data_IF_094426717991
#
_entry.id   IF_094426717991
#
_cell.length_a   1.000
_cell.length_b   1.000
_cell.length_c   1.000
_cell.angle_alpha   90.00
_cell.angle_beta   90.00
_cell.angle_gamma   90.00
#
_symmetry.space_group_name_H-M   'P 1'
#
loop_
_entity.id
_entity.type
_entity.pdbx_description
1 polymer ?
#
# COMPACT_ATOMS: atom_id res chain seq x y z
N UNK A 1 -16.67 27.72 -6.14
CA UNK A 1 -16.79 25.88 -5.70
C UNK A 1 -15.12 25.51 -6.43
N UNK A 2 -14.45 25.29 -5.34
CA UNK A 2 -13.38 24.17 -5.25
C UNK A 2 -13.67 22.73 -5.65
N UNK A 3 -13.37 22.16 -7.04
CA UNK A 3 -13.48 20.93 -7.12
C UNK A 3 -12.25 20.14 -6.47
N UNK A 4 -12.92 18.90 -5.99
CA UNK A 4 -11.79 18.16 -5.55
C UNK A 4 -11.55 17.32 -6.76
N UNK A 5 -10.23 17.35 -7.16
CA UNK A 5 -9.86 16.26 -7.64
C UNK A 5 -9.24 15.14 -7.30
N UNK A 6 -10.10 13.80 -7.23
CA UNK A 6 -9.32 12.87 -6.39
C UNK A 6 -7.72 12.69 -7.06
N UNK A 7 -6.79 12.58 -6.44
CA UNK A 7 -5.62 11.62 -7.16
C UNK A 7 -5.60 10.35 -7.56
N UNK A 8 -4.61 9.17 -7.14
CA UNK A 8 -4.78 8.24 -7.53
C UNK A 8 -5.88 7.75 -6.78
N UNK A 9 -6.82 6.51 -7.23
CA UNK A 9 -7.64 5.84 -6.79
C UNK A 9 -7.32 4.33 -6.65
N UNK A 10 -7.97 3.58 -5.93
CA UNK A 10 -8.03 2.03 -6.02
C UNK A 10 -8.32 1.32 -7.42
N UNK A 11 -7.72 0.10 -7.74
CA UNK A 11 -8.07 -0.42 -9.07
C UNK A 11 -9.03 -1.71 -8.51
N UNK A 12 -9.85 -2.45 -9.17
CA UNK A 12 -10.27 -3.56 -8.72
C UNK A 12 -9.93 -4.83 -9.39
N UNK A 13 -8.89 -4.46 -10.65
CA UNK A 13 -8.17 -5.86 -11.11
C UNK A 13 -7.47 -6.73 -10.83
N UNK A 14 -6.68 -6.39 -10.11
CA UNK A 14 -5.47 -7.37 -9.12
C UNK A 14 -5.91 -6.95 -7.80
N UNK A 15 -5.74 -8.03 -6.78
CA UNK A 15 -5.88 -7.79 -5.42
C UNK A 15 -4.82 -7.43 -5.21
N UNK A 16 -4.47 -6.49 -3.78
CA UNK A 16 -3.50 -6.27 -3.05
C UNK A 16 -3.10 -7.34 -2.00
N UNK A 17 -2.44 -8.30 -2.00
CA UNK A 17 -1.91 -9.09 -1.19
C UNK A 17 -0.45 -8.19 -0.81
N UNK A 18 -0.67 -7.97 0.42
CA UNK A 18 0.70 -7.81 1.24
C UNK A 18 1.64 -9.22 1.92
N UNK A 19 2.78 -9.28 1.59
CA UNK A 19 3.66 -9.79 1.96
C UNK A 19 4.14 -9.74 3.54
N UNK A 20 4.06 -10.70 4.53
CA UNK A 20 4.18 -11.25 5.64
C UNK A 20 5.80 -10.88 5.74
N UNK A 21 6.38 -9.80 6.34
CA UNK A 21 7.71 -9.76 7.41
C UNK A 21 7.33 -9.47 8.95
N UNK A 22 8.11 -9.87 9.77
CA UNK A 22 7.87 -10.15 11.09
C UNK A 22 8.98 -9.32 11.26
N UNK A 23 8.66 -7.91 12.12
CA UNK A 23 9.59 -6.61 12.21
C UNK A 23 9.80 -6.84 14.22
N UNK A 24 11.05 -6.40 14.19
CA UNK A 24 10.74 -6.31 15.92
C UNK A 24 11.15 -4.39 16.44
N UNK A 25 10.09 -4.58 17.61
CA UNK A 25 9.78 -3.26 18.05
C UNK A 25 11.21 -3.09 19.60
N UNK A 26 11.63 -2.82 19.79
CA UNK A 26 12.62 -2.78 20.89
C UNK A 26 12.57 -1.27 21.89
N UNK A 27 12.65 -1.42 23.43
CA UNK A 27 12.51 -0.13 24.56
C UNK A 27 13.11 -0.87 25.04
N UNK A 28 13.88 0.34 26.00
CA UNK A 28 14.90 0.02 26.99
C UNK A 28 14.58 -0.88 28.50
N UNK A 29 13.12 -0.57 28.45
CA UNK A 29 12.52 -1.44 29.91
C UNK A 29 12.07 -2.91 29.37
N UNK A 30 11.87 -3.19 28.26
CA UNK A 30 11.21 -4.82 27.72
C UNK A 30 11.53 -5.10 26.97
N UNK A 31 13.27 -5.07 26.32
CA UNK A 31 14.06 -5.28 25.36
C UNK A 31 13.30 -5.44 24.01
N UNK A 32 12.95 -6.45 23.18
CA UNK A 32 12.54 -6.30 21.68
C UNK A 32 11.24 -7.53 21.61
N UNK A 33 10.47 -7.16 20.82
CA UNK A 33 9.29 -7.92 21.12
C UNK A 33 8.88 -7.66 19.46
N UNK A 34 8.44 -8.96 18.78
CA UNK A 34 8.07 -9.67 17.56
C UNK A 34 7.02 -8.59 17.29
N UNK A 35 6.71 -8.07 16.10
CA UNK A 35 5.93 -7.36 15.43
C UNK A 35 5.01 -8.03 14.28
N UNK A 36 3.82 -8.22 13.93
CA UNK A 36 4.09 -8.63 12.65
C UNK A 36 3.24 -7.97 12.00
N UNK A 37 4.49 -7.62 10.83
CA UNK A 37 4.18 -6.57 10.35
C UNK A 37 4.49 -7.03 8.25
N UNK A 38 3.88 -6.19 7.24
CA UNK A 38 3.94 -6.67 6.48
C UNK A 38 4.46 -5.48 5.24
N UNK A 39 4.91 -5.92 4.03
CA UNK A 39 5.17 -5.21 3.02
C UNK A 39 4.56 -3.93 1.91
N UNK A 40 4.78 -3.50 1.28
CA UNK A 40 4.06 -3.19 -0.08
C UNK A 40 4.85 -2.71 -0.50
N UNK A 41 4.58 -3.04 -1.91
CA UNK A 41 4.79 -2.27 -3.37
C UNK A 41 4.68 -0.77 -3.10
N UNK A 42 5.64 -0.13 -3.47
CA UNK A 42 5.62 1.51 -4.00
C UNK A 42 4.90 1.73 -5.04
N UNK A 43 4.20 3.13 -4.93
CA UNK A 43 2.85 3.62 -5.65
C UNK A 43 3.14 3.70 -7.75
N UNK A 44 4.96 4.04 -7.03
CA UNK A 44 5.05 4.15 -8.43
C UNK A 44 5.48 2.80 -9.49
N UNK A 45 5.30 1.84 -9.37
CA UNK A 45 5.79 0.59 -9.83
C UNK A 45 4.12 -0.16 -10.10
N UNK A 46 2.79 0.41 -9.56
CA UNK A 46 1.46 -0.04 -9.68
C UNK A 46 1.24 -0.02 -10.91
N UNK A 47 0.51 -0.47 -11.55
CA UNK A 47 0.11 -0.10 -12.82
C UNK A 47 -1.32 0.69 -12.79
N UNK A 48 -1.31 1.95 -13.44
CA UNK A 48 -2.10 2.65 -13.40
C UNK A 48 -2.58 3.09 -14.50
N UNK A 49 -4.00 2.80 -14.08
CA UNK A 49 -5.16 2.70 -15.88
C UNK A 49 -6.45 3.67 -14.98
N UNK A 50 -7.43 4.23 -16.59
CA UNK A 50 -8.37 4.80 -15.96
C UNK A 50 -9.32 4.07 -15.18
N UNK A 51 -10.30 4.66 -14.24
CA UNK A 51 -11.58 4.06 -13.50
C UNK A 51 -12.37 3.35 -14.35
N UNK A 52 -12.29 2.02 -14.37
CA UNK A 52 -13.52 0.99 -15.04
C UNK A 52 -12.76 0.47 -16.12
N UNK A 53 -11.63 1.06 -16.54
CA UNK A 53 -10.79 0.52 -17.32
C UNK A 53 -9.71 -0.31 -17.52
N UNK A 54 -8.91 -0.13 -18.93
CA UNK A 54 -7.51 -1.02 -19.09
C UNK A 54 -6.82 -0.25 -19.52
N UNK A 55 -7.89 0.95 -19.99
CA UNK A 55 -6.37 1.99 -20.47
C UNK A 55 -5.22 2.73 -19.66
N UNK A 56 -3.88 2.32 -20.03
CA UNK A 56 -3.19 3.28 -19.15
C UNK A 56 -3.32 4.70 -18.90
N UNK A 57 -2.81 5.30 -17.93
CA UNK A 57 -2.94 6.69 -18.11
C UNK A 57 -1.84 7.32 -17.67
#
# INVERSE_FOLDING_TARGET
FAASVPAQVPGTLTPEVHPSLTSQQCTKARGCVSVNTSIVLDAQYRWIHNVGGYTNC
#
